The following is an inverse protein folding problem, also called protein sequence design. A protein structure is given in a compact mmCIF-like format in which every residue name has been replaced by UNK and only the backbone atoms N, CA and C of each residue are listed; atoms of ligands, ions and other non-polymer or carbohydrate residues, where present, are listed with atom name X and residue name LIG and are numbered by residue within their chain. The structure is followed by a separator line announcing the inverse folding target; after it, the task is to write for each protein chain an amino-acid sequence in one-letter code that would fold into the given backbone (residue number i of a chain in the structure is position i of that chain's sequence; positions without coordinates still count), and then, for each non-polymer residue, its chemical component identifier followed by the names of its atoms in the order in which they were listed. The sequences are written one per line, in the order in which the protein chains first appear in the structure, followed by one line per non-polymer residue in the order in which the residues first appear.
data_IF_585385039198
#
_entry.id   IF_585385039198
#
_cell.length_a   1.000
_cell.length_b   1.000
_cell.length_c   1.000
_cell.angle_alpha   90.00
_cell.angle_beta   90.00
_cell.angle_gamma   90.00
#
_symmetry.space_group_name_H-M   'P 1'
#
loop_
_entity.id
_entity.type
_entity.pdbx_description
1 polymer ?
#
# COMPACT_ATOMS: atom_id res chain seq x y z
N UNK A 1 -18.95 2.91 7.64
CA UNK A 1 -18.58 3.09 6.41
C UNK A 1 -18.30 5.07 6.69
N UNK A 2 -18.17 5.54 7.57
CA UNK A 2 -18.04 6.52 7.62
C UNK A 2 -16.95 7.59 7.68
N UNK A 3 -15.71 6.75 8.09
CA UNK A 3 -14.14 6.95 8.37
C UNK A 3 -13.50 7.17 6.64
N UNK A 4 -13.85 6.69 5.49
CA UNK A 4 -13.53 7.00 4.38
C UNK A 4 -13.34 8.44 3.74
N UNK A 5 -14.35 8.64 3.64
CA UNK A 5 -14.32 10.40 2.85
C UNK A 5 -13.28 11.58 3.35
N UNK A 6 -13.26 11.50 4.84
CA UNK A 6 -11.89 12.90 5.04
C UNK A 6 -10.52 12.32 4.58
N UNK A 7 -9.81 11.32 4.46
CA UNK A 7 -8.83 10.64 3.97
C UNK A 7 -8.39 11.02 2.72
N UNK A 8 -9.06 11.10 1.80
CA UNK A 8 -10.04 11.66 0.16
C UNK A 8 -9.20 13.07 -0.04
N UNK A 9 -9.72 14.23 0.70
CA UNK A 9 -9.31 14.98 0.51
C UNK A 9 -8.18 15.37 0.36
N UNK A 10 -6.97 14.75 1.11
CA UNK A 10 -5.78 15.63 1.29
C UNK A 10 -4.92 15.40 0.38
N UNK A 11 -4.06 16.54 0.45
CA UNK A 11 -2.71 16.20 -0.91
C UNK A 11 -1.97 14.91 -0.89
N UNK A 12 -1.45 14.26 -2.32
CA UNK A 12 -1.39 12.89 -1.99
C UNK A 12 0.21 12.63 -1.25
N UNK A 13 0.84 13.57 -1.28
CA UNK A 13 1.84 13.99 0.11
C UNK A 13 2.00 13.76 1.39
N UNK A 14 1.03 14.34 1.61
CA UNK A 14 -0.11 14.34 2.80
C UNK A 14 -0.33 12.89 3.01
N UNK A 15 -0.87 12.30 2.82
CA UNK A 15 -1.37 10.61 2.70
C UNK A 15 -0.02 9.74 2.73
N UNK A 16 0.60 9.95 1.72
CA UNK A 16 1.98 9.15 1.86
C UNK A 16 2.77 9.32 3.01
N UNK A 17 2.84 10.51 3.86
CA UNK A 17 3.16 10.97 5.06
C UNK A 17 2.38 10.04 6.16
N UNK A 18 1.53 10.24 6.11
CA UNK A 18 0.35 9.47 7.02
C UNK A 18 1.00 7.62 6.97
N UNK A 19 1.17 7.23 5.67
CA UNK A 19 1.06 5.66 5.34
C UNK A 19 2.34 5.63 6.73
N UNK A 20 3.71 6.27 5.93
CA UNK A 20 4.80 6.15 6.76
C UNK A 20 4.89 6.14 8.30
N UNK A 21 4.14 6.96 8.60
CA UNK A 21 3.86 7.34 10.14
C UNK A 21 2.92 6.00 10.16
N UNK A 22 2.29 5.83 10.18
CA UNK A 22 1.26 4.64 10.86
C UNK A 22 2.19 3.25 10.85
N UNK A 23 2.95 3.02 9.46
CA UNK A 23 3.93 1.96 9.50
C UNK A 23 5.09 1.85 10.16
N UNK A 24 5.57 2.84 10.31
CA UNK A 24 6.64 3.44 11.99
C UNK A 24 5.70 3.04 13.00
N UNK A 25 4.79 3.27 13.51
CA UNK A 25 3.96 2.92 14.80
C UNK A 25 3.21 1.34 15.13
N UNK A 26 3.23 0.97 13.89
CA UNK A 26 3.02 -0.37 13.78
C UNK A 26 4.00 -1.52 14.30
N UNK A 27 5.61 -1.36 14.39
CA UNK A 27 6.03 -2.29 14.64
C UNK A 27 5.91 -3.03 13.80
N UNK A 28 5.72 -3.22 12.70
CA UNK A 28 5.44 -4.33 11.99
C UNK A 28 4.47 -5.20 11.74
N UNK A 29 3.16 -4.93 12.62
CA UNK A 29 2.35 -5.84 12.76
C UNK A 29 1.17 -4.87 11.73
N UNK A 30 1.81 -4.34 10.63
CA UNK A 30 0.03 -4.27 9.69
C UNK A 30 0.04 -5.67 9.03
N UNK A 31 -1.34 -5.58 9.33
CA UNK A 31 -1.96 -6.86 8.59
C UNK A 31 -2.79 -6.29 7.30
N UNK A 32 -3.26 -5.29 7.41
CA UNK A 32 -3.99 -4.95 5.94
C UNK A 32 -3.88 -3.35 5.91
N UNK A 33 -3.29 -3.25 3.82
CA UNK A 33 -3.40 -2.01 3.11
C UNK A 33 -4.03 -1.56 2.36
N UNK A 34 -4.34 -0.49 2.12
CA UNK A 34 -5.53 0.01 1.30
C UNK A 34 -5.06 1.05 0.44
N UNK A 35 -4.92 1.08 -0.58
CA UNK A 35 -3.83 2.37 -0.84
C UNK A 35 -4.53 2.89 -2.77
N UNK A 36 -4.44 3.41 -2.57
CA UNK A 36 -5.08 3.93 -3.88
C UNK A 36 -4.28 5.27 -4.77
N UNK A 37 -4.36 6.03 -6.14
CA UNK A 37 -4.20 7.31 -6.49
C UNK A 37 -2.57 7.29 -5.83
N UNK A 38 -2.77 7.54 -4.33
CA UNK A 38 -1.35 8.73 -3.64
C UNK A 38 -0.19 7.62 -3.85
N UNK A 39 -0.34 6.11 -4.16
CA UNK A 39 0.72 5.10 -3.88
C UNK A 39 1.61 5.05 -4.89
N UNK A 40 2.98 4.94 -4.81
CA UNK A 40 4.21 4.72 -5.36
C UNK A 40 4.75 3.84 -4.95
N UNK A 41 5.81 3.25 -5.96
CA UNK A 41 6.60 2.51 -5.62
C UNK A 41 7.38 2.77 -4.54
N UNK A 42 8.27 3.47 -4.37
CA UNK A 42 8.67 4.29 -3.25
C UNK A 42 7.80 4.11 -1.51
N UNK A 43 6.50 4.22 -1.80
CA UNK A 43 5.52 3.37 -0.33
C UNK A 43 5.51 2.06 -0.46
N UNK A 44 5.35 1.60 -1.60
CA UNK A 44 5.15 0.29 -1.21
C UNK A 44 6.35 -0.57 -0.92
N UNK A 45 7.61 -0.29 -1.38
CA UNK A 45 8.81 -0.63 -0.91
C UNK A 45 9.03 -0.01 0.16
N UNK A 46 8.60 1.16 1.01
CA UNK A 46 8.74 1.61 2.47
C UNK A 46 7.78 0.42 3.41
N UNK A 47 6.72 -0.16 3.16
CA UNK A 47 5.71 -0.34 3.53
C UNK A 47 6.29 -2.34 3.79
N UNK A 48 7.22 -2.65 2.08
CA UNK A 48 7.53 -4.03 2.50
C UNK A 48 8.62 -3.94 3.10
N UNK A 49 9.39 -3.59 3.52
CA UNK A 49 10.23 -3.54 4.53
C UNK A 49 10.15 -3.13 6.08
N UNK A 50 9.29 -3.22 6.22
CA UNK A 50 8.55 -2.60 7.53
C UNK A 50 7.74 -3.72 7.85
N UNK A 51 6.30 -3.87 7.23
CA UNK A 51 5.55 -4.70 7.55
C UNK A 51 5.39 -6.65 7.22
N UNK A 52 5.99 -7.46 7.23
CA UNK A 52 6.27 -8.10 7.16
C UNK A 52 4.95 -9.59 7.32
N UNK A 53 4.10 -9.12 8.23
CA UNK A 53 2.88 -9.22 8.62
C UNK A 53 1.32 -9.10 7.94
N UNK A 54 1.61 -8.54 6.67
CA UNK A 54 0.57 -8.16 5.77
C UNK A 54 -0.20 -9.30 5.25
N UNK A 55 -1.19 -9.76 5.45
CA UNK A 55 -2.27 -10.17 5.02
C UNK A 55 -3.18 -9.65 3.67
N UNK A 56 -3.19 -8.41 3.68
CA UNK A 56 -4.40 -8.48 2.95
C UNK A 56 -4.10 -7.17 1.80
N UNK A 57 -3.72 -6.80 0.98
CA UNK A 57 -3.30 -5.46 -0.26
C UNK A 57 -4.04 -5.68 -1.37
N UNK A 58 -4.60 -4.07 -0.84
CA UNK A 58 -5.89 -3.48 -1.82
C UNK A 58 -5.30 -2.49 -2.19
N UNK A 59 -5.10 -2.19 -4.20
CA UNK A 59 -4.34 -1.28 -4.80
C UNK A 59 -5.47 -0.93 -5.89
N UNK A 60 -5.69 0.55 -5.98
CA UNK A 60 -6.93 0.95 -7.08
C UNK A 60 -6.74 2.03 -7.82
N UNK A 61 -6.37 2.31 -8.68
CA UNK A 61 -6.23 3.73 -9.57
C UNK A 61 -4.73 3.93 -9.12
N UNK A 62 -3.54 2.92 -8.90
CA UNK A 62 -2.41 2.82 -8.59
C UNK A 62 -1.45 3.51 -9.79
N UNK A 63 -0.51 4.02 -10.04
CA UNK A 63 0.47 4.39 -10.59
C UNK A 63 1.94 3.71 -10.18
N UNK A 64 2.23 2.39 -10.12
CA UNK A 64 3.01 1.67 -9.45
C UNK A 64 3.47 0.55 -10.59
N UNK A 65 5.08 0.38 -10.75
CA UNK A 65 5.84 -0.43 -12.13
C UNK A 65 5.59 -1.99 -11.38
N UNK A 66 5.38 -2.87 -11.77
CA UNK A 66 5.73 -4.08 -11.56
C UNK A 66 6.82 -4.27 -10.82
N UNK A 67 7.96 -3.75 -10.85
CA UNK A 67 8.99 -3.98 -9.92
C UNK A 67 8.72 -3.80 -8.54
N UNK A 68 8.10 -2.77 -8.45
CA UNK A 68 7.55 -2.00 -6.99
C UNK A 68 6.51 -2.87 -6.40
N UNK A 69 5.36 -3.29 -7.40
CA UNK A 69 4.17 -4.62 -7.18
C UNK A 69 5.32 -5.74 -6.89
N UNK A 70 6.11 -6.38 -6.96
CA UNK A 70 6.48 -7.54 -6.89
C UNK A 70 7.56 -7.70 -5.88
N UNK A 71 8.27 -6.66 -5.39
CA UNK A 71 9.04 -5.85 -4.39
C UNK A 71 8.18 -6.04 -3.08
N UNK A 72 6.94 -5.72 -2.71
CA UNK A 72 5.94 -6.08 -1.67
C UNK A 72 5.88 -7.28 -1.58
N UNK A 73 5.13 -8.06 -2.71
CA UNK A 73 4.63 -9.06 -2.91
C UNK A 73 5.82 -10.48 -2.35
N UNK A 74 6.93 -10.19 -2.65
CA UNK A 74 8.16 -11.04 -2.28
C UNK A 74 8.46 -10.99 -0.85
N UNK A 75 8.26 -10.14 -0.41
CA UNK A 75 8.31 -9.74 1.24
C UNK A 75 7.42 -9.51 1.81
N UNK A 76 5.98 -9.92 1.75
CA UNK A 76 5.25 -10.31 2.46
C UNK A 76 4.67 -11.63 2.04
N UNK A 77 5.29 -12.75 2.73
CA UNK A 77 4.89 -14.00 2.52
C UNK A 77 3.65 -14.05 3.39
N UNK A 78 3.11 -14.17 4.13
CA UNK A 78 1.66 -13.95 4.71
C UNK A 78 0.60 -13.58 4.33
N UNK A 79 0.85 -12.58 2.53
CA UNK A 79 -0.22 -12.52 1.94
C UNK A 79 -1.48 -13.51 1.42
N UNK A 80 -2.30 -13.43 2.00
CA UNK A 80 -4.08 -14.10 1.58
C UNK A 80 -4.68 -13.56 0.76
N UNK A 81 -4.86 -12.34 0.95
CA UNK A 81 -5.59 -11.40 0.20
C UNK A 81 -5.18 -10.75 -0.73
N UNK A 82 -5.18 -10.44 -1.92
CA UNK A 82 -4.93 -9.19 -3.21
C UNK A 82 -5.81 -8.79 -4.12
N UNK A 83 -6.50 -7.64 -3.91
CA UNK A 83 -7.24 -6.98 -4.85
C UNK A 83 -6.48 -6.07 -5.98
N UNK A 84 -6.49 -5.75 -7.07
CA UNK A 84 -5.96 -4.87 -7.81
C UNK A 84 -7.05 -4.18 -8.65
N UNK A 85 -6.91 -3.54 -8.91
CA UNK A 85 -8.27 -2.71 -9.48
C UNK A 85 -7.59 -1.15 -10.29
N UNK A 86 -7.75 -1.00 -11.37
CA UNK A 86 -7.51 0.23 -12.23
C UNK A 86 -5.69 0.34 -12.39
N UNK A 87 -4.55 -0.56 -12.10
CA UNK A 87 -3.59 -0.13 -11.81
C UNK A 87 -2.89 -0.56 -13.33
N UNK A 88 -2.09 0.55 -14.12
CA UNK A 88 -2.35 0.04 -15.51
C UNK A 88 -0.25 -0.05 -15.68
N UNK A 89 0.39 0.09 -14.25
CA UNK A 89 1.59 -0.22 -14.74
C UNK A 89 1.54 -1.89 -14.00
N UNK A 90 0.56 -2.31 -13.70
CA UNK A 90 0.97 -3.75 -13.52
C UNK A 90 0.28 -4.36 -14.13
N UNK A 91 1.06 -5.30 -14.60
CA UNK A 91 1.14 -6.06 -15.91
C UNK A 91 1.04 -7.75 -15.92
N UNK A 92 0.60 -8.44 -16.67
CA UNK A 92 0.94 -9.81 -16.48
C UNK A 92 2.31 -10.36 -17.47
#
# INVERSE_FOLDING_TARGET
MEHHIVVRTKKPHVLRAMVKLAVDRSHGQIESFAGADFVTDELLTYIAQRSFRLKKLSLSSCNVSNQGFLDLITSSPLLEELFINMCDGITN
#
